data_IF_221749697202
#
_entry.id   IF_221749697202
#
_cell.length_a   1.000
_cell.length_b   1.000
_cell.length_c   1.000
_cell.angle_alpha   90.00
_cell.angle_beta   90.00
_cell.angle_gamma   90.00
#
_symmetry.space_group_name_H-M   'P 1'
#
loop_
_entity.id
_entity.type
_entity.pdbx_description
1 polymer ?
#
# COMPACT_ATOMS: atom_id res chain seq x y z
N UNK A 1 37.47 -9.66 2.03
CA UNK A 1 36.60 -8.60 1.80
C UNK A 1 35.61 -9.25 0.87
N UNK A 2 34.54 -9.50 1.26
CA UNK A 2 33.14 -9.83 1.05
C UNK A 2 32.49 -8.36 0.52
N UNK A 3 32.03 -8.74 -0.95
CA UNK A 3 30.94 -7.93 -1.63
C UNK A 3 30.02 -8.81 -2.40
N UNK A 4 28.79 -8.99 -1.64
CA UNK A 4 27.72 -9.88 -1.92
C UNK A 4 27.18 -8.96 -3.04
N UNK A 5 27.23 -9.60 -4.14
CA UNK A 5 26.06 -8.60 -5.13
C UNK A 5 24.69 -8.82 -4.65
N UNK A 6 24.01 -7.94 -4.54
CA UNK A 6 22.34 -8.13 -4.16
C UNK A 6 21.63 -8.21 -5.86
N UNK A 7 21.15 -9.70 -6.05
CA UNK A 7 20.31 -9.67 -6.99
C UNK A 7 19.04 -9.14 -7.18
N UNK A 8 18.45 -7.74 -8.30
CA UNK A 8 17.42 -7.17 -7.95
C UNK A 8 16.46 -7.60 -9.16
N UNK A 9 16.02 -8.33 -8.10
CA UNK A 9 14.70 -9.07 -9.05
C UNK A 9 13.29 -8.53 -9.20
N UNK A 10 13.02 -7.92 -10.20
CA UNK A 10 11.77 -6.95 -11.14
C UNK A 10 10.90 -8.26 -10.90
N UNK A 11 10.32 -8.76 -10.08
CA UNK A 11 9.09 -9.22 -10.39
C UNK A 11 7.62 -8.37 -9.47
N UNK A 12 6.84 -7.85 -10.89
CA UNK A 12 5.69 -7.67 -10.59
C UNK A 12 4.74 -8.67 -10.24
N UNK A 13 4.20 -8.68 -9.33
CA UNK A 13 3.38 -10.25 -8.66
C UNK A 13 2.98 -10.74 -9.81
N UNK A 14 3.06 -11.92 -10.01
CA UNK A 14 2.38 -12.79 -10.95
C UNK A 14 1.42 -13.46 -9.20
N UNK A 15 0.36 -13.29 -9.56
CA UNK A 15 -0.49 -13.76 -8.40
C UNK A 15 -1.49 -15.60 -8.32
N UNK A 16 0.04 -16.04 -8.75
CA UNK A 16 -0.88 -17.77 -8.59
C UNK A 16 -0.26 -18.40 -7.35
N UNK A 17 -1.20 -18.66 -6.23
CA UNK A 17 -1.21 -19.06 -5.08
C UNK A 17 -1.40 -20.11 -5.15
N UNK A 18 -0.43 -21.45 -4.79
CA UNK A 18 -0.56 -22.93 -5.02
C UNK A 18 -0.99 -23.67 -3.90
N UNK A 19 -1.99 -22.74 -3.62
CA UNK A 19 -3.39 -23.96 -2.62
C UNK A 19 -4.37 -23.15 -2.66
N UNK A 20 -5.63 -24.06 -3.33
CA UNK A 20 -6.56 -23.89 -3.18
C UNK A 20 -7.79 -23.23 -2.21
N UNK A 21 -7.30 -22.07 -1.77
CA UNK A 21 -8.22 -21.07 -0.95
C UNK A 21 -7.76 -19.42 -1.97
N UNK A 22 -9.03 -19.26 -2.06
CA UNK A 22 -8.46 -17.84 -3.13
C UNK A 22 -7.33 -17.11 -1.82
N UNK A 23 -6.15 -16.31 -2.05
CA UNK A 23 -5.93 -15.85 -1.04
C UNK A 23 -6.87 -14.45 -1.09
N UNK A 24 -6.46 -13.58 0.25
CA UNK A 24 -6.85 -12.65 0.44
C UNK A 24 -5.76 -11.57 -0.02
N UNK A 25 -6.40 -10.65 -0.55
CA UNK A 25 -5.61 -9.35 -1.37
C UNK A 25 -5.99 -7.82 -0.42
N UNK A 26 -5.28 -7.19 0.42
CA UNK A 26 -5.06 -6.08 0.74
C UNK A 26 -3.97 -4.67 0.16
N UNK A 27 -4.29 -4.07 0.22
CA UNK A 27 -4.05 -2.72 -0.26
C UNK A 27 -4.01 -1.62 1.12
N UNK A 28 -2.95 -1.06 1.55
CA UNK A 28 -2.65 0.01 2.19
C UNK A 28 -2.65 1.14 1.91
N UNK A 29 -3.45 2.21 1.59
CA UNK A 29 -3.31 3.46 0.90
C UNK A 29 -2.67 4.38 2.37
N UNK A 30 -1.07 4.76 2.06
CA UNK A 30 -0.70 5.76 3.46
C UNK A 30 -0.06 6.69 2.52
N UNK A 31 1.54 7.89 3.37
CA UNK A 31 2.18 8.06 3.01
C UNK A 31 3.39 7.95 2.88
N UNK A 32 4.44 8.33 2.57
CA UNK A 32 5.91 8.17 2.39
C UNK A 32 6.23 8.27 3.68
N UNK A 33 5.90 9.59 4.01
CA UNK A 33 6.01 9.71 6.18
C UNK A 33 5.88 8.86 6.99
N UNK A 34 4.69 8.32 7.13
CA UNK A 34 4.13 6.96 7.49
C UNK A 34 4.91 5.90 7.59
N UNK A 35 5.30 5.80 6.06
CA UNK A 35 6.03 4.56 5.88
C UNK A 35 7.63 4.37 5.93
N UNK A 36 8.27 5.24 6.16
CA UNK A 36 9.57 5.95 6.80
C UNK A 36 9.69 5.86 8.15
N UNK A 37 8.19 5.90 9.00
CA UNK A 37 8.22 6.63 10.65
C UNK A 37 7.72 5.47 11.65
N UNK A 38 6.44 4.92 10.80
CA UNK A 38 5.94 3.87 11.67
C UNK A 38 6.52 2.55 11.86
N UNK A 39 6.93 2.29 13.24
CA UNK A 39 7.82 0.89 13.37
C UNK A 39 6.73 -0.05 13.52
N UNK A 40 5.11 0.12 13.60
CA UNK A 40 3.96 -0.56 13.73
C UNK A 40 3.92 -0.97 12.05
N UNK A 41 4.40 -0.30 11.38
CA UNK A 41 3.29 -0.69 9.85
C UNK A 41 4.00 -1.59 9.29
N UNK A 42 5.46 -2.18 9.38
CA UNK A 42 6.17 -3.51 9.05
C UNK A 42 5.48 -4.58 10.44
N UNK A 43 5.29 -4.56 11.05
CA UNK A 43 4.87 -5.54 12.05
C UNK A 43 3.25 -6.10 11.48
N UNK A 44 2.39 -5.56 11.30
CA UNK A 44 1.07 -5.10 10.97
C UNK A 44 0.94 -5.84 9.67
N UNK A 45 1.70 -6.00 8.53
CA UNK A 45 1.67 -5.91 7.50
C UNK A 45 2.32 -7.61 7.59
N UNK A 46 3.05 -7.96 8.46
CA UNK A 46 3.72 -9.24 8.82
C UNK A 46 2.92 -10.04 9.48
N UNK A 47 2.23 -9.21 10.47
CA UNK A 47 0.73 -9.70 11.40
C UNK A 47 -0.61 -10.35 10.05
N UNK A 48 -0.65 -10.00 8.95
CA UNK A 48 -1.47 -9.91 7.77
C UNK A 48 -0.58 -11.21 6.86
N UNK A 49 0.50 -10.71 6.24
CA UNK A 49 0.76 -11.84 5.56
C UNK A 49 0.97 -13.12 6.28
N UNK A 50 0.91 -13.29 7.69
CA UNK A 50 1.52 -14.43 8.58
C UNK A 50 0.07 -15.08 8.66
N UNK A 51 -1.23 -14.46 8.20
CA UNK A 51 -2.67 -14.84 7.98
C UNK A 51 -2.94 -15.07 6.84
N UNK A 52 -2.04 -15.25 5.59
CA UNK A 52 -2.27 -16.01 4.80
C UNK A 52 -3.19 -14.51 3.76
N UNK A 53 -2.98 -13.52 3.57
CA UNK A 53 -3.21 -11.69 2.75
C UNK A 53 -2.17 -11.63 2.39
N UNK A 54 -2.30 -10.91 1.06
CA UNK A 54 -1.03 -10.50 0.20
C UNK A 54 -1.12 -8.58 0.69
N UNK A 55 -0.25 -8.13 1.19
CA UNK A 55 -0.46 -7.18 1.31
C UNK A 55 0.71 -5.82 0.60
N UNK A 56 -0.41 -4.80 -0.23
CA UNK A 56 0.38 -3.84 -0.69
C UNK A 56 0.42 -2.27 -0.35
N UNK A 57 1.97 -1.90 -0.15
CA UNK A 57 1.57 -0.40 0.16
C UNK A 57 1.89 0.20 -0.95
N UNK A 58 0.68 1.61 -0.84
CA UNK A 58 0.48 2.63 -1.82
C UNK A 58 0.91 3.89 -1.02
N UNK A 59 1.64 4.49 -1.74
CA UNK A 59 2.17 6.03 -1.41
C UNK A 59 1.82 7.02 -2.52
N UNK A 60 1.74 8.17 -2.08
CA UNK A 60 2.07 9.31 -3.04
C UNK A 60 2.59 8.63 -4.52
N UNK A 61 3.63 8.14 -4.28
CA UNK A 61 4.09 7.93 -6.17
C UNK A 61 3.18 6.89 -6.70
N UNK A 62 2.02 5.79 -5.87
CA UNK A 62 1.04 5.39 -6.72
C UNK A 62 -0.01 5.71 -6.91
N UNK A 63 -0.49 7.05 -6.35
CA UNK A 63 -1.34 7.41 -6.36
C UNK A 63 -1.27 9.04 -6.86
N UNK A 64 -0.08 9.27 -6.95
CA UNK A 64 -0.16 10.33 -8.25
C UNK A 64 0.18 11.46 -7.69
N UNK A 65 0.02 12.31 -6.30
CA UNK A 65 -0.20 13.18 -5.35
C UNK A 65 0.83 13.84 -4.60
N UNK A 66 2.43 14.05 -5.05
CA UNK A 66 2.78 14.01 -4.32
C UNK A 66 3.16 15.64 -3.66
N UNK A 67 2.88 16.14 -2.47
CA UNK A 67 2.77 17.73 -2.47
C UNK A 67 1.76 18.25 -2.14
N UNK A 68 0.55 17.36 -2.84
CA UNK A 68 -1.05 17.91 -2.24
C UNK A 68 -1.69 17.48 -0.72
N UNK A 69 -2.12 18.05 -0.56
CA UNK A 69 -3.38 17.93 0.90
C UNK A 69 -4.76 17.91 0.39
N UNK A 70 -5.10 17.30 1.38
CA UNK A 70 -6.99 17.78 1.30
C UNK A 70 -7.69 17.08 -0.06
N UNK A 71 -8.94 17.79 -0.48
CA UNK A 71 -9.58 17.62 -2.05
C UNK A 71 -9.07 17.27 -2.79
N UNK A 72 -7.71 17.63 -3.29
CA UNK A 72 -6.82 17.14 -4.90
C UNK A 72 -6.30 15.82 -4.29
N UNK A 73 -5.93 15.00 -2.56
CA UNK A 73 -5.62 14.31 -2.88
C UNK A 73 -6.63 13.12 -2.37
N UNK A 74 -7.37 13.48 -1.88
CA UNK A 74 -8.78 12.69 -2.10
C UNK A 74 -9.22 12.10 -3.22
N UNK A 75 -9.55 12.65 -4.14
CA UNK A 75 -9.37 12.52 -5.65
C UNK A 75 -8.64 11.70 -6.53
N UNK A 76 -7.27 12.01 -6.12
CA UNK A 76 -6.26 11.45 -6.64
C UNK A 76 -6.06 9.51 -5.97
N UNK A 77 -6.34 9.62 -4.88
CA UNK A 77 -6.30 8.42 -4.16
C UNK A 77 -7.66 7.34 -4.71
N UNK A 78 -9.15 8.61 -4.57
CA UNK A 78 -9.95 7.64 -5.68
C UNK A 78 -9.80 7.24 -6.57
N UNK A 79 -9.18 7.91 -7.22
CA UNK A 79 -9.17 7.60 -8.84
C UNK A 79 -8.15 6.11 -8.75
N UNK A 80 -6.97 6.08 -7.77
CA UNK A 80 -6.25 5.06 -7.60
C UNK A 80 -6.69 3.91 -7.00
N UNK A 81 -7.39 4.03 -6.63
CA UNK A 81 -7.87 2.61 -5.48
C UNK A 81 -9.31 2.50 -7.14
N UNK A 82 -9.93 3.20 -7.96
CA UNK A 82 -10.81 3.12 -8.62
C UNK A 82 -10.10 1.85 -10.13
N UNK A 83 -8.63 2.29 -10.29
CA UNK A 83 -8.09 1.56 -10.95
C UNK A 83 -7.82 0.25 -11.02
N UNK A 84 -7.51 0.10 -9.14
CA UNK A 84 -6.82 -1.53 -8.76
C UNK A 84 -7.25 -2.05 -7.81
N UNK A 85 -8.89 -1.60 -7.97
CA UNK A 85 -9.79 -2.11 -6.82
C UNK A 85 -9.92 -4.07 -7.19
N UNK A 86 -10.07 -3.91 -8.67
CA UNK A 86 -10.37 -5.68 -9.08
C UNK A 86 -9.26 -6.41 -8.27
N UNK A 87 -8.37 -5.87 -7.91
CA UNK A 87 -7.09 -6.58 -7.84
C UNK A 87 -7.04 -7.07 -5.95
N UNK A 88 -7.50 -6.43 -5.26
CA UNK A 88 -8.50 -6.27 -3.82
C UNK A 88 -9.20 -6.59 -2.99
N UNK A 89 -9.44 -7.23 -2.06
CA UNK A 89 -10.54 -7.85 -1.35
C UNK A 89 -11.08 -6.39 -0.25
N UNK A 90 -9.37 -5.88 0.26
CA UNK A 90 -9.41 -4.43 0.89
C UNK A 90 -8.60 -3.77 0.65
N UNK A 91 -9.46 -2.81 1.09
CA UNK A 91 -8.50 -1.24 1.38
C UNK A 91 -8.57 -0.71 2.78
N UNK A 92 -7.41 -0.27 3.11
CA UNK A 92 -6.83 0.25 4.92
C UNK A 92 -5.93 1.65 4.13
N UNK A 93 -6.61 2.54 4.78
CA UNK A 93 -6.56 3.83 4.76
C UNK A 93 -5.67 4.34 5.95
N UNK A 94 -4.91 5.12 6.15
CA UNK A 94 -3.61 4.81 6.94
C UNK A 94 -3.18 6.63 6.92
N UNK A 95 -3.78 7.33 7.91
CA UNK A 95 -3.21 8.77 7.56
C UNK A 95 -4.31 9.55 8.39
N UNK A 96 -4.08 11.18 8.46
CA UNK A 96 -5.01 11.97 8.88
C UNK A 96 -5.93 11.78 7.88
N UNK A 97 -7.83 11.72 8.61
CA UNK A 97 -8.68 11.90 7.70
C UNK A 97 -9.02 13.01 7.25
N UNK A 98 -8.74 14.42 7.68
CA UNK A 98 -9.33 15.84 7.92
C UNK A 98 -9.12 16.37 6.46
N UNK A 99 -10.61 16.20 5.87
CA UNK A 99 -10.63 16.68 4.48
C UNK A 99 -10.34 17.75 3.81
N UNK A 100 -10.01 19.06 4.75
CA UNK A 100 -9.17 19.94 3.94
C UNK A 100 -7.72 19.89 4.05
N UNK A 101 -6.89 19.08 5.04
CA UNK A 101 -5.66 19.27 4.83
C UNK A 101 -5.00 18.10 5.42
N UNK A 102 -5.43 16.91 5.81
CA UNK A 102 -5.59 15.65 5.84
C UNK A 102 -4.36 15.12 4.80
N UNK A 103 -3.50 14.36 5.43
CA UNK A 103 -2.51 13.60 4.20
C UNK A 103 -3.11 12.05 3.36
N UNK A 104 -4.43 11.83 4.43
CA UNK A 104 -4.80 10.38 3.78
C UNK A 104 -6.54 11.01 4.00
N UNK A 105 -7.08 11.80 3.23
CA UNK A 105 -8.01 12.91 3.72
C UNK A 105 -9.33 11.40 3.62
N UNK A 106 -10.44 11.69 3.66
CA UNK A 106 -11.35 10.63 4.44
C UNK A 106 -12.67 11.41 4.03
#
# INVERSE_FOLDING_TARGET
MNALLLLSLLFGPLHTGTHGVTQKAMIIVTTKKIVSQSARLADFVQSKEDRGYLVDVATEDDYGSAGETGLPRALAIRAFLQSVHADYSYALLIGNAHADYGDVPM
#
